data_IF_161805094425
#
_entry.id   IF_161805094425
#
_cell.length_a   1.000
_cell.length_b   1.000
_cell.length_c   1.000
_cell.angle_alpha   90.00
_cell.angle_beta   90.00
_cell.angle_gamma   90.00
#
_symmetry.space_group_name_H-M   'P 1'
#
loop_
_entity.id
_entity.type
_entity.pdbx_description
1 polymer ?
#
# COMPACT_ATOMS: atom_id res chain seq x y z
N UNK A 1 36.56 -0.61 46.72
CA UNK A 1 34.95 -0.47 47.32
C UNK A 1 34.07 -1.61 46.44
N UNK A 2 34.11 -3.13 46.86
CA UNK A 2 33.67 -3.94 47.77
C UNK A 2 32.32 -3.84 47.07
N UNK A 3 31.50 -4.61 46.86
CA UNK A 3 30.24 -6.00 47.37
C UNK A 3 29.28 -5.58 46.27
N UNK A 4 28.58 -6.33 45.48
CA UNK A 4 27.55 -7.74 46.75
C UNK A 4 27.03 -8.86 45.30
N UNK A 5 27.08 -10.49 45.47
CA UNK A 5 26.31 -11.29 44.70
C UNK A 5 25.47 -11.53 45.46
N UNK A 6 24.16 -11.91 44.77
CA UNK A 6 23.46 -13.15 45.10
C UNK A 6 22.15 -13.36 44.17
N UNK A 7 22.15 -14.46 43.53
CA UNK A 7 21.35 -16.20 43.46
C UNK A 7 20.22 -15.84 44.21
N UNK A 8 19.25 -16.44 43.67
CA UNK A 8 18.14 -17.71 43.84
C UNK A 8 18.08 -18.35 42.77
N UNK A 9 18.08 -19.74 42.39
CA UNK A 9 17.78 -21.15 43.29
C UNK A 9 16.26 -20.83 42.99
N UNK A 10 15.55 -21.96 42.97
CA UNK A 10 15.78 -23.42 42.75
C UNK A 10 14.35 -24.21 41.61
N UNK A 11 15.09 -25.44 40.70
CA UNK A 11 14.50 -26.01 40.50
C UNK A 11 13.06 -26.99 40.82
N UNK A 12 12.61 -27.56 39.70
CA UNK A 12 10.95 -28.18 40.18
C UNK A 12 11.15 -29.10 39.20
N UNK A 13 10.73 -30.44 39.39
CA UNK A 13 10.94 -31.37 38.74
C UNK A 13 10.06 -32.29 38.74
N UNK A 14 9.19 -32.92 37.89
CA UNK A 14 7.83 -33.92 38.58
C UNK A 14 7.19 -34.26 36.97
N UNK A 15 6.67 -34.78 35.93
CA UNK A 15 6.92 -37.02 36.49
C UNK A 15 5.14 -36.88 36.80
N UNK A 16 4.19 -37.75 36.01
CA UNK A 16 4.41 -39.22 36.21
C UNK A 16 3.08 -39.03 34.81
N UNK A 17 2.94 -40.43 33.76
CA UNK A 17 1.91 -40.86 33.01
C UNK A 17 0.49 -40.92 33.39
N UNK A 18 -0.55 -41.44 32.78
CA UNK A 18 -1.30 -41.99 33.02
C UNK A 18 -2.19 -42.74 31.31
N UNK A 19 -1.80 -43.80 30.79
CA UNK A 19 -2.49 -44.03 29.40
C UNK A 19 -4.03 -45.14 29.67
N UNK A 20 -4.80 -44.97 28.44
CA UNK A 20 -5.22 -46.54 28.35
C UNK A 20 -6.47 -46.11 27.23
N UNK A 21 -6.83 -47.01 26.25
CA UNK A 21 -7.33 -46.70 24.74
C UNK A 21 -8.34 -46.80 24.31
N UNK A 22 -8.91 -46.22 23.31
CA UNK A 22 -9.80 -46.94 22.22
C UNK A 22 -9.20 -47.37 21.02
N UNK A 23 -9.41 -48.78 20.75
CA UNK A 23 -9.82 -49.55 19.34
C UNK A 23 -10.11 -49.13 18.57
N UNK A 24 -9.69 -47.81 17.08
CA UNK A 24 -10.66 -47.73 16.18
C UNK A 24 -10.02 -48.06 14.89
N UNK A 25 -10.56 -49.22 14.16
CA UNK A 25 -9.72 -49.26 13.21
C UNK A 25 -10.68 -48.63 11.61
N UNK A 26 -10.19 -47.94 10.96
CA UNK A 26 -10.60 -47.90 9.85
C UNK A 26 -9.78 -48.06 9.15
N UNK A 27 -9.90 -48.72 7.66
CA UNK A 27 -9.11 -48.81 6.48
C UNK A 27 -9.63 -48.16 5.54
N UNK A 28 -8.92 -46.82 5.39
CA UNK A 28 -9.16 -46.15 4.47
C UNK A 28 -7.88 -46.56 3.25
N UNK A 29 -8.28 -47.32 2.39
CA UNK A 29 -6.98 -47.29 1.04
C UNK A 29 -7.54 -45.75 0.17
N UNK A 30 -6.57 -44.85 0.16
CA UNK A 30 -6.38 -43.82 -0.29
C UNK A 30 -4.92 -43.15 -0.68
N UNK A 31 -4.48 -43.14 -1.63
CA UNK A 31 -3.12 -42.71 -1.87
C UNK A 31 -2.65 -41.06 -2.15
N UNK A 32 -2.97 -40.55 -0.97
CA UNK A 32 -3.51 -38.95 -1.12
C UNK A 32 -1.77 -38.74 -1.15
N UNK A 33 -1.33 -38.72 -2.49
CA UNK A 33 -0.57 -37.83 -2.48
C UNK A 33 -0.10 -36.46 -1.74
N UNK A 34 0.47 -35.88 -0.60
CA UNK A 34 0.46 -34.54 -0.18
C UNK A 34 0.55 -33.64 -1.34
N UNK A 35 -0.34 -33.12 -1.14
CA UNK A 35 -0.60 -31.85 -1.24
C UNK A 35 -0.19 -30.75 -0.43
N UNK A 36 1.18 -30.29 -1.13
CA UNK A 36 1.71 -29.21 -0.59
C UNK A 36 0.64 -28.38 -0.29
N UNK A 37 0.10 -27.92 0.55
CA UNK A 37 -0.84 -26.48 0.55
C UNK A 37 0.49 -25.24 1.05
N UNK A 38 0.52 -24.59 -0.33
CA UNK A 38 1.45 -23.59 -0.54
C UNK A 38 0.67 -22.22 0.53
N UNK A 39 1.30 -22.19 1.36
CA UNK A 39 0.70 -21.47 2.61
C UNK A 39 1.03 -20.12 2.62
N UNK A 40 0.97 -19.40 1.13
CA UNK A 40 1.66 -18.26 0.85
C UNK A 40 0.08 -17.21 1.51
N UNK A 41 0.45 -16.47 2.33
CA UNK A 41 -0.75 -16.18 3.47
C UNK A 41 -1.80 -15.06 2.35
N UNK A 42 -2.90 -15.09 2.29
CA UNK A 42 -3.90 -15.09 1.15
C UNK A 42 -3.91 -13.19 1.57
N UNK A 43 -3.25 -12.50 0.56
CA UNK A 43 -3.47 -11.12 0.38
C UNK A 43 -4.96 -10.93 0.58
N UNK A 44 -5.44 -10.41 1.59
CA UNK A 44 -6.77 -9.99 2.34
C UNK A 44 -7.13 -8.47 1.38
N UNK A 45 -7.91 -8.60 0.17
CA UNK A 45 -8.76 -7.89 -0.34
C UNK A 45 -10.06 -7.38 -0.48
N UNK A 46 -10.90 -6.51 0.00
CA UNK A 46 -11.98 -6.10 0.34
C UNK A 46 -12.73 -6.52 -1.10
N UNK A 47 -12.33 -6.52 -2.03
CA UNK A 47 -13.12 -6.79 -3.87
C UNK A 47 -12.00 -6.79 -4.47
N UNK A 48 -12.21 -7.25 -5.84
CA UNK A 48 -11.29 -6.95 -6.98
C UNK A 48 -11.79 -5.62 -7.37
N UNK A 49 -10.45 -4.64 -8.06
CA UNK A 49 -10.70 -3.48 -8.92
C UNK A 49 -9.91 -3.96 -10.23
N UNK A 50 -10.45 -4.38 -11.56
CA UNK A 50 -9.46 -3.97 -12.50
C UNK A 50 -9.19 -2.64 -12.88
N UNK A 51 -7.87 -2.51 -13.09
CA UNK A 51 -7.75 -1.34 -13.39
C UNK A 51 -7.44 -1.16 -15.11
N UNK A 52 -7.61 -2.00 -15.69
CA UNK A 52 -7.21 -2.37 -17.37
C UNK A 52 -7.91 -1.34 -18.81
N UNK A 53 -9.03 -1.15 -17.82
CA UNK A 53 -10.00 0.08 -18.52
C UNK A 53 -10.47 1.26 -17.74
N UNK A 54 -9.81 1.89 -16.58
CA UNK A 54 -10.17 2.65 -15.22
C UNK A 54 -9.26 4.10 -16.47
N UNK A 55 -10.18 4.89 -16.48
CA UNK A 55 -10.06 5.97 -16.73
C UNK A 55 -9.24 7.13 -15.62
N UNK A 56 -7.76 7.44 -15.67
CA UNK A 56 -7.09 8.08 -14.15
C UNK A 56 -7.74 9.33 -14.57
N UNK A 57 -8.59 10.05 -14.99
CA UNK A 57 -9.13 11.48 -14.79
C UNK A 57 -10.45 11.60 -14.67
N UNK A 58 -11.19 10.50 -13.96
CA UNK A 58 -12.50 10.58 -13.78
C UNK A 58 -12.28 10.08 -12.25
N UNK A 59 -10.92 9.66 -11.57
CA UNK A 59 -10.53 8.94 -10.21
C UNK A 59 -11.05 10.41 -9.04
N UNK A 60 -10.84 10.83 -9.46
CA UNK A 60 -11.06 12.11 -8.41
C UNK A 60 -12.36 13.09 -8.57
N UNK A 61 -13.50 12.96 -8.10
CA UNK A 61 -15.02 13.51 -8.68
C UNK A 61 -14.42 14.55 -8.21
N UNK A 62 -15.64 15.75 -8.76
CA UNK A 62 -15.57 17.37 -8.26
C UNK A 62 -15.71 17.50 -7.37
N UNK A 63 -16.44 16.49 -6.05
CA UNK A 63 -16.58 16.99 -5.16
C UNK A 63 -15.08 17.26 -3.95
N UNK A 64 -14.65 15.75 -4.61
CA UNK A 64 -13.39 15.43 -3.87
C UNK A 64 -12.00 16.54 -4.67
N UNK A 65 -11.91 16.80 -5.62
CA UNK A 65 -11.33 17.92 -6.04
C UNK A 65 -10.98 19.37 -5.12
N UNK A 66 -12.62 19.40 -4.35
CA UNK A 66 -12.19 20.60 -3.82
C UNK A 66 -11.49 20.68 -2.61
N UNK A 67 -11.13 19.38 -1.97
CA UNK A 67 -10.59 19.21 -0.89
C UNK A 67 -9.44 18.95 -0.93
N UNK A 68 -8.79 18.94 -2.54
CA UNK A 68 -7.01 19.55 -2.75
C UNK A 68 -6.98 20.67 -3.28
N UNK A 69 -8.20 21.55 -3.41
CA UNK A 69 -8.01 22.86 -3.94
C UNK A 69 -7.75 23.02 -5.44
N UNK A 70 -8.03 21.67 -6.26
CA UNK A 70 -7.67 21.61 -7.97
C UNK A 70 -8.32 23.19 -8.37
N UNK A 71 -7.47 23.95 -8.84
CA UNK A 71 -8.00 25.02 -9.50
C UNK A 71 -7.65 24.86 -11.31
N UNK A 72 -7.42 23.72 -12.13
CA UNK A 72 -7.89 23.48 -13.22
C UNK A 72 -8.23 22.77 -13.77
N UNK A 73 -8.37 22.74 -14.85
CA UNK A 73 -8.73 21.11 -15.24
C UNK A 73 -7.81 19.74 -15.54
N UNK A 74 -8.43 19.02 -15.24
CA UNK A 74 -7.34 17.86 -15.01
C UNK A 74 -6.68 17.22 -16.66
N UNK A 75 -5.41 16.94 -16.65
CA UNK A 75 -4.93 16.68 -17.55
C UNK A 75 -4.32 15.52 -17.86
N UNK A 76 -4.45 14.74 -19.17
CA UNK A 76 -4.26 13.36 -19.34
C UNK A 76 -3.31 13.42 -19.72
N UNK A 77 -2.38 12.57 -18.95
CA UNK A 77 -0.61 11.96 -19.18
C UNK A 77 -0.35 10.67 -19.65
N UNK A 78 0.78 10.39 -19.90
CA UNK A 78 1.27 9.06 -19.62
C UNK A 78 2.46 9.25 -18.59
N UNK A 79 2.58 7.76 -18.17
CA UNK A 79 3.92 6.95 -17.03
C UNK A 79 4.99 6.07 -17.53
N UNK A 80 5.93 7.28 -18.65
CA UNK A 80 6.68 6.41 -19.06
C UNK A 80 7.36 5.04 -18.12
N UNK A 81 7.74 5.44 -16.95
CA UNK A 81 8.00 4.87 -15.89
C UNK A 81 7.38 3.30 -15.36
N UNK A 82 5.79 3.93 -15.47
CA UNK A 82 5.02 3.01 -15.37
C UNK A 82 4.11 2.06 -16.31
N UNK A 83 4.71 2.42 -17.58
CA UNK A 83 3.89 2.24 -18.65
C UNK A 83 2.35 1.95 -18.75
N UNK A 84 1.64 3.15 -18.21
CA UNK A 84 0.83 3.46 -17.78
C UNK A 84 -0.05 4.54 -17.83
N UNK A 85 -1.28 4.87 -18.49
CA UNK A 85 -1.92 6.23 -18.59
C UNK A 85 -2.32 6.59 -17.23
N UNK A 86 -2.32 8.13 -16.90
CA UNK A 86 -2.16 8.58 -16.18
C UNK A 86 -2.93 9.76 -15.96
N UNK A 87 -3.60 10.95 -15.00
CA UNK A 87 -4.12 12.31 -14.90
C UNK A 87 -3.42 13.12 -14.09
N UNK A 88 -3.76 13.93 -14.27
CA UNK A 88 -2.78 15.27 -13.15
C UNK A 88 -3.66 16.10 -12.64
N UNK A 89 -4.26 15.87 -11.94
CA UNK A 89 -5.21 17.16 -10.87
C UNK A 89 -4.23 17.98 -10.79
N UNK A 90 -4.05 19.45 -10.89
CA UNK A 90 -3.38 20.94 -10.66
C UNK A 90 -3.86 22.10 -9.92
N UNK A 91 -3.10 22.31 -8.69
CA UNK A 91 -3.49 23.51 -8.24
C UNK A 91 -1.95 24.32 -8.28
N UNK A 92 -2.68 25.41 -9.43
CA UNK A 92 -1.44 26.54 -9.53
C UNK A 92 -1.09 27.24 -8.93
N UNK A 93 -1.87 27.79 -8.45
CA UNK A 93 -1.83 28.73 -7.24
C UNK A 93 -1.15 28.16 -5.88
N UNK A 94 -0.95 27.14 -5.17
CA UNK A 94 -0.23 26.72 -4.29
C UNK A 94 1.00 25.63 -5.32
N UNK A 95 0.82 25.47 -6.00
CA UNK A 95 2.41 24.41 -7.60
C UNK A 95 2.00 23.32 -6.27
N UNK A 96 0.98 22.37 -6.57
CA UNK A 96 0.79 20.95 -6.02
C UNK A 96 0.27 20.33 -7.08
N UNK A 97 -0.21 18.93 -6.85
CA UNK A 97 -0.87 18.27 -7.52
C UNK A 97 -1.19 17.34 -7.24
N UNK A 98 -2.16 16.18 -7.00
CA UNK A 98 -2.72 15.37 -7.43
C UNK A 98 -2.12 14.68 -9.04
N UNK A 99 -1.82 12.95 -8.72
CA UNK A 99 -1.82 12.07 -10.10
C UNK A 99 -2.67 10.97 -9.73
N UNK A 100 -2.75 10.21 -10.24
CA UNK A 100 -3.34 8.55 -10.19
C UNK A 100 -2.55 8.39 -11.63
N UNK A 101 -2.08 6.77 -11.60
CA UNK A 101 -1.57 5.79 -12.26
C UNK A 101 -2.52 4.51 -11.90
N UNK A 102 -3.70 4.42 -12.77
CA UNK A 102 -4.40 2.56 -12.83
C UNK A 102 -2.48 1.71 -13.43
N UNK A 103 -2.57 1.11 -12.80
CA UNK A 103 -1.50 0.13 -13.34
C UNK A 103 -2.01 -1.80 -13.71
N UNK A 104 -2.44 -2.01 -14.50
CA UNK A 104 -3.02 -2.80 -14.60
C UNK A 104 -2.28 -4.45 -14.92
N UNK A 105 -0.89 -3.97 -15.02
CA UNK A 105 0.23 -4.86 -15.03
C UNK A 105 1.67 -5.28 -14.00
N UNK A 106 1.51 -4.46 -12.60
CA UNK A 106 2.43 -4.35 -11.62
C UNK A 106 1.66 -4.90 -10.40
N UNK A 107 1.86 -5.95 -9.87
CA UNK A 107 1.55 -6.16 -8.40
C UNK A 107 2.50 -5.19 -7.37
N UNK A 108 1.78 -5.03 -6.39
CA UNK A 108 2.49 -4.13 -4.92
C UNK A 108 3.85 -4.75 -4.85
N UNK A 109 4.44 -5.62 -4.94
CA UNK A 109 5.79 -6.06 -4.50
C UNK A 109 6.47 -5.97 -5.27
N UNK A 110 6.57 -4.52 -6.42
CA UNK A 110 7.49 -4.01 -7.32
C UNK A 110 7.72 -2.72 -6.20
N UNK A 111 7.11 -1.98 -5.48
CA UNK A 111 7.02 -0.71 -4.48
C UNK A 111 7.26 -1.32 -3.23
N UNK A 112 8.02 -2.26 -2.97
CA UNK A 112 8.65 -2.43 -1.41
C UNK A 112 9.88 -2.07 -1.22
N UNK A 113 10.08 -2.35 0.03
CA UNK A 113 11.44 -1.23 0.32
C UNK A 113 12.61 -2.25 -0.35
N UNK A 114 13.43 -1.56 -0.31
CA UNK A 114 14.38 -2.15 -1.12
C UNK A 114 14.77 -2.31 -2.96
N UNK A 115 12.87 -1.79 -2.95
CA UNK A 115 13.09 -2.04 -4.50
C UNK A 115 12.41 -0.91 -5.95
N UNK A 116 12.53 0.31 -4.48
CA UNK A 116 11.98 1.70 -4.87
C UNK A 116 13.22 2.59 -4.32
N UNK A 117 13.39 3.95 -4.95
CA UNK A 117 14.37 4.96 -4.42
C UNK A 117 13.62 5.61 -3.45
N UNK A 118 12.85 5.33 -2.51
CA UNK A 118 12.10 5.62 -1.56
C UNK A 118 11.93 5.26 -0.26
N UNK A 119 11.50 5.59 1.01
CA UNK A 119 11.30 5.11 2.26
C UNK A 119 9.59 4.68 2.02
N UNK A 120 9.68 3.57 2.56
CA UNK A 120 8.40 2.57 2.23
C UNK A 120 7.78 2.03 3.54
N UNK A 121 6.39 2.24 3.46
CA UNK A 121 5.78 2.11 5.08
C UNK A 121 4.32 1.43 3.99
N UNK A 122 4.18 0.25 5.10
CA UNK A 122 2.79 -0.92 4.71
C UNK A 122 1.59 0.37 5.64
N UNK A 123 0.33 0.31 5.24
CA UNK A 123 -0.84 0.91 5.22
C UNK A 123 -1.52 0.73 4.73
N UNK A 124 -2.98 0.54 4.92
CA UNK A 124 -4.00 0.28 4.60
C UNK A 124 -5.10 1.01 3.56
N UNK A 125 -5.55 1.20 2.67
CA UNK A 125 -6.64 2.16 2.43
C UNK A 125 -7.89 1.70 1.72
N UNK A 126 -9.07 2.27 2.32
CA UNK A 126 -10.20 1.19 2.06
C UNK A 126 -10.61 -0.13 2.23
N UNK A 127 -9.50 -0.57 3.38
CA UNK A 127 -9.51 -2.21 3.34
C UNK A 127 -8.70 -2.29 2.25
N UNK A 128 -7.98 -1.81 1.43
CA UNK A 128 -7.26 -2.16 0.55
C UNK A 128 -5.73 -2.52 1.06
N UNK A 129 -4.74 -3.39 1.29
CA UNK A 129 -3.16 -3.15 1.35
C UNK A 129 -2.36 -1.90 0.09
N UNK A 130 -1.63 -1.34 1.35
CA UNK A 130 -1.07 -0.42 0.49
C UNK A 130 0.32 -0.32 0.71
N UNK A 131 0.75 0.64 -0.08
CA UNK A 131 2.71 1.29 0.06
C UNK A 131 2.43 2.83 0.67
N UNK A 132 3.05 2.94 0.79
CA UNK A 132 3.39 5.03 1.11
C UNK A 132 5.08 4.82 0.87
N UNK A 133 4.91 5.73 -0.34
CA UNK A 133 6.65 5.64 -0.89
C UNK A 133 6.99 6.83 -0.70
N UNK A 134 7.67 7.84 0.15
CA UNK A 134 8.15 9.05 0.47
C UNK A 134 9.20 9.17 -0.79
N UNK A 135 9.53 9.72 -1.55
CA UNK A 135 10.52 10.21 -2.59
C UNK A 135 11.20 11.23 -1.85
N UNK A 136 12.54 10.79 -1.12
CA UNK A 136 13.26 11.98 -0.38
C UNK A 136 14.40 12.05 -1.86
N UNK A 137 14.50 13.23 -2.56
CA UNK A 137 15.05 13.77 -3.10
C UNK A 137 16.00 14.63 -2.60
N UNK A 138 17.56 14.87 -2.56
CA UNK A 138 18.04 15.69 -2.13
C UNK A 138 18.41 17.21 -3.08
N UNK A 139 17.52 17.08 -4.71
CA UNK A 139 17.19 18.09 -5.47
C UNK A 139 16.46 17.65 -6.20
N UNK A 140 15.74 18.27 -7.42
CA UNK A 140 14.51 18.31 -8.04
C UNK A 140 14.58 16.90 -8.05
N UNK A 141 13.57 15.92 -8.65
CA UNK A 141 12.20 16.71 -8.20
C UNK A 141 11.67 17.12 -7.15
N UNK A 142 11.24 18.29 -6.48
CA UNK A 142 10.28 18.53 -5.49
C UNK A 142 9.67 16.87 -4.79
N UNK A 143 10.15 17.08 -3.45
CA UNK A 143 9.41 15.85 -2.61
C UNK A 143 7.91 15.40 -2.64
N UNK A 144 7.88 14.35 -3.33
CA UNK A 144 6.13 13.56 -4.02
C UNK A 144 6.49 12.42 -2.43
N UNK A 145 5.15 11.77 -2.30
CA UNK A 145 4.93 10.86 -1.35
C UNK A 145 3.83 10.30 -2.98
N UNK A 146 3.94 8.83 -2.85
CA UNK A 146 3.08 7.88 -3.45
C UNK A 146 2.74 6.83 -2.70
N UNK A 147 1.10 6.74 -2.35
CA UNK A 147 0.66 5.67 -2.48
C UNK A 147 0.14 4.46 -3.49
N UNK A 148 0.57 3.49 -3.38
CA UNK A 148 0.40 2.64 -4.25
C UNK A 148 -0.31 1.38 -3.25
N UNK A 149 -1.78 1.49 -4.20
CA UNK A 149 -2.82 0.36 -3.39
C UNK A 149 -2.76 -1.07 -4.15
N UNK A 150 -2.88 -2.03 -3.58
CA UNK A 150 -2.93 -3.23 -3.88
C UNK A 150 -4.33 -3.96 -4.64
N UNK A 151 -4.95 -3.54 -5.64
CA UNK A 151 -6.39 -3.79 -5.70
C UNK A 151 -6.55 -4.45 -6.66
N UNK A 152 -6.08 -5.47 -7.13
CA UNK A 152 -6.34 -6.89 -8.11
C UNK A 152 -4.71 -7.98 -8.06
N UNK A 153 -4.93 -9.16 -7.85
CA UNK A 153 -3.79 -10.22 -8.40
C UNK A 153 -2.94 -9.58 -9.71
N UNK A 154 -1.74 -8.76 -9.26
CA UNK A 154 -0.95 -8.59 -10.26
C UNK A 154 -1.37 -6.36 -10.67
N UNK A 155 -2.39 -6.36 -9.92
CA UNK A 155 -2.77 -4.81 -10.32
C UNK A 155 -2.40 -3.69 -9.28
N UNK A 156 -2.04 -2.82 -9.70
CA UNK A 156 -1.88 -1.56 -8.86
C UNK A 156 -2.47 -0.04 -9.04
N UNK A 157 -3.20 0.45 -8.00
CA UNK A 157 -3.37 1.77 -8.12
C UNK A 157 -2.51 2.56 -7.83
N UNK A 158 -1.67 4.08 -7.98
CA UNK A 158 -1.12 4.47 -7.83
C UNK A 158 -1.63 5.63 -7.57
N UNK A 159 -1.54 6.77 -6.15
CA UNK A 159 -2.08 8.05 -6.11
C UNK A 159 -0.21 8.55 -5.23
N UNK A 160 -0.54 9.79 -5.88
CA UNK A 160 0.50 10.48 -6.02
C UNK A 160 0.24 12.12 -5.76
N UNK A 161 1.19 12.54 -4.54
CA UNK A 161 0.77 13.93 -4.02
C UNK A 161 2.11 15.07 -4.04
N UNK A 162 2.22 15.80 -5.00
CA UNK A 162 2.92 16.43 -5.27
C UNK A 162 3.12 17.74 -4.99
N UNK A 163 4.63 18.32 -4.62
CA UNK A 163 4.51 20.38 -4.99
C UNK A 163 5.17 20.20 -5.99
N UNK A 164 4.50 21.00 -7.14
CA UNK A 164 5.51 21.33 -8.19
C UNK A 164 6.73 22.84 -8.44
N UNK A 165 7.73 22.87 -8.43
CA UNK A 165 8.47 23.98 -8.42
C UNK A 165 9.18 24.68 -7.34
N UNK A 166 9.54 25.55 -7.26
CA UNK A 166 10.84 25.99 -5.97
C UNK A 166 9.70 26.58 -5.05
N UNK A 167 10.74 25.90 -3.88
CA UNK A 167 10.75 25.66 -2.67
C UNK A 167 10.18 27.85 -2.24
N UNK A 168 8.65 27.98 -2.61
CA UNK A 168 8.32 29.32 -1.93
C UNK A 168 7.70 28.57 -0.93
N UNK A 169 7.28 29.98 0.01
CA UNK A 169 6.57 29.17 1.34
C UNK A 169 4.74 29.12 0.81
N UNK A 170 4.04 28.11 1.75
CA UNK A 170 4.30 27.25 2.86
C UNK A 170 5.28 26.10 2.26
N UNK A 171 6.25 25.79 3.25
CA UNK A 171 6.92 24.01 2.89
C UNK A 171 6.20 23.26 3.55
N UNK A 172 5.54 22.44 2.44
CA UNK A 172 5.17 20.65 2.86
C UNK A 172 6.15 19.98 3.36
N UNK A 173 5.73 19.80 4.10
CA UNK A 173 6.71 18.52 5.57
C UNK A 173 6.30 17.33 4.52
N UNK A 174 7.36 16.53 4.97
CA UNK A 174 6.90 15.23 3.66
C UNK A 174 5.92 14.25 4.20
N UNK A 175 5.20 14.50 5.96
CA UNK A 175 4.30 14.36 6.64
C UNK A 175 3.26 14.38 5.71
N UNK A 176 2.99 15.83 5.62
CA UNK A 176 1.70 16.69 5.00
C UNK A 176 1.19 16.20 3.66
N UNK A 177 2.82 15.69 2.86
CA UNK A 177 2.87 15.07 1.20
C UNK A 177 2.35 13.92 1.49
N UNK A 178 2.15 12.82 2.52
CA UNK A 178 2.16 11.61 2.14
C UNK A 178 0.90 11.10 2.98
N UNK A 179 0.03 12.24 4.05
CA UNK A 179 -0.94 12.38 4.13
C UNK A 179 -1.99 12.58 3.30
N UNK A 180 -1.44 13.47 2.50
CA UNK A 180 -2.38 14.07 1.39
C UNK A 180 -2.66 13.12 0.25
N UNK A 181 -1.36 12.47 -0.11
CA UNK A 181 -1.28 11.43 -0.85
C UNK A 181 -2.08 10.04 -0.66
N UNK A 182 -2.63 9.60 0.59
CA UNK A 182 -3.24 8.88 1.43
C UNK A 182 -5.09 8.92 1.54
N UNK A 183 -5.05 10.36 1.33
CA UNK A 183 -6.56 10.95 1.03
C UNK A 183 -6.80 10.76 0.24
N UNK A 184 -5.77 11.20 -1.17
CA UNK A 184 -6.21 10.94 -2.57
C UNK A 184 -6.42 9.69 -3.00
N UNK A 185 -5.61 8.61 -2.51
CA UNK A 185 -5.79 7.03 -2.81
C UNK A 185 -7.45 6.56 -1.95
N UNK A 186 -7.54 6.93 -0.68
CA UNK A 186 -8.91 6.98 -0.35
C UNK A 186 -10.41 7.44 -1.19
N UNK A 187 -9.98 8.90 -1.44
CA UNK A 187 -11.08 9.41 -2.26
C UNK A 187 -11.38 8.30 -4.06
N UNK A 188 -9.80 8.01 -4.81
CA UNK A 188 -10.22 7.37 -5.48
C UNK A 188 -10.44 5.82 -5.26
N UNK A 189 -9.97 5.14 -4.39
CA UNK A 189 -10.47 3.85 -3.87
C UNK A 189 -12.36 3.57 -3.41
N UNK A 190 -12.82 5.17 -3.07
CA UNK A 190 -13.96 5.10 -2.60
C UNK A 190 -14.87 5.21 -4.29
N UNK A 191 -13.97 6.15 -4.48
CA UNK A 191 -14.90 6.06 -6.36
C UNK A 191 -14.78 5.05 -7.36
N UNK A 192 -13.94 4.36 -7.32
CA UNK A 192 -13.59 3.06 -8.09
C UNK A 192 -14.87 1.48 -7.47
N UNK A 193 -15.23 1.73 -6.48
CA UNK A 193 -16.04 0.94 -5.55
C UNK A 193 -17.21 0.98 -5.68
N UNK A 194 -17.75 2.62 -6.15
CA UNK A 194 -18.84 2.93 -6.30
C UNK A 194 -19.35 2.47 -7.52
N UNK A 195 -18.63 2.27 -8.55
CA UNK A 195 -18.92 1.81 -9.98
C UNK A 195 -18.56 0.49 -10.77
N UNK A 196 -18.15 -0.55 -9.72
CA UNK A 196 -17.44 -1.41 -9.95
C UNK A 196 -18.29 -2.71 -9.23
#
# INVERSE_FOLDING_TARGET
>A
MASRAARHRLVGLGVTLLALPLAGCVNVVGADTPTTVSTTPSIQRPRVLDMTNVDPCTLLIPEQQRTFGIDRPPRPDDSVVLQAKSCRFPNEELSTSVSFVPIPHTGIDRFAAGKVNAEVRDLVIGGFPAKENLIRTKTDPPPACDVVVDVAPGQTLQARYSKNGSIKPPFLTSDVLCQRAAQAAEAAIATLMSRN
#
